data_IF_834631226345
#
_entry.id   IF_834631226345
#
_cell.length_a   1.000
_cell.length_b   1.000
_cell.length_c   1.000
_cell.angle_alpha   90.00
_cell.angle_beta   90.00
_cell.angle_gamma   90.00
#
_symmetry.space_group_name_H-M   'P 1'
#
loop_
_entity.id
_entity.type
_entity.pdbx_description
1 polymer ?
#
# COMPACT_ATOMS: atom_id res chain seq x y z
N UNK A 1 19.24 -8.91 -5.26
CA UNK A 1 19.33 -8.14 -4.51
C UNK A 1 18.31 -6.50 -4.32
N UNK A 2 17.77 -6.56 -3.08
CA UNK A 2 17.05 -4.93 -3.40
C UNK A 2 17.48 -4.24 -3.16
N UNK A 3 16.96 -2.86 -3.85
CA UNK A 3 17.32 -1.14 -3.68
C UNK A 3 16.50 -0.73 -2.47
N UNK A 4 15.54 -1.16 -1.96
CA UNK A 4 14.78 -0.56 -1.46
C UNK A 4 14.02 -1.89 -0.57
N UNK A 5 13.46 -1.28 0.97
CA UNK A 5 12.69 -2.19 1.42
C UNK A 5 11.92 -1.96 2.21
N UNK A 6 9.96 -1.91 2.11
CA UNK A 6 9.34 -1.30 2.95
C UNK A 6 8.90 -2.40 3.82
N UNK A 7 8.46 -1.88 4.99
CA UNK A 7 7.71 -2.30 6.14
C UNK A 7 5.91 -2.04 5.80
N UNK A 8 5.51 -2.76 5.83
CA UNK A 8 3.85 -2.69 5.46
C UNK A 8 3.26 -2.39 7.15
N UNK A 9 3.66 -2.88 7.96
CA UNK A 9 3.27 -3.41 9.70
C UNK A 9 4.00 -3.89 10.18
N UNK A 10 4.43 -3.33 12.02
CA UNK A 10 5.08 -4.30 13.06
C UNK A 10 4.26 -5.49 13.03
N UNK A 11 3.43 -6.33 12.47
CA UNK A 11 2.75 -7.39 12.19
C UNK A 11 2.94 -8.13 11.30
N UNK A 12 3.32 -9.50 11.60
CA UNK A 12 3.36 -10.65 10.46
C UNK A 12 2.29 -11.08 9.73
N UNK A 13 2.15 -10.54 8.69
CA UNK A 13 0.71 -10.79 7.70
C UNK A 13 0.98 -11.67 6.87
N UNK A 14 -0.03 -13.06 6.41
CA UNK A 14 -0.21 -13.79 5.43
C UNK A 14 -0.05 -12.96 4.35
N UNK A 15 0.69 -14.03 3.81
CA UNK A 15 1.19 -13.59 3.14
C UNK A 15 0.11 -13.34 1.45
N UNK A 16 -1.06 -13.82 1.02
CA UNK A 16 -2.10 -13.50 0.65
C UNK A 16 -2.57 -12.05 1.27
N UNK A 17 -2.44 -11.99 1.93
CA UNK A 17 -3.48 -10.47 2.61
C UNK A 17 -2.64 -9.43 2.49
N UNK A 18 -1.21 -9.80 2.24
CA UNK A 18 0.30 -8.53 1.40
C UNK A 18 -0.24 -8.19 0.57
N UNK A 19 -0.79 -8.79 -0.46
CA UNK A 19 -0.96 -8.97 -1.36
C UNK A 19 -1.97 -7.61 -1.67
N UNK A 20 -2.87 -7.65 -1.19
CA UNK A 20 -4.02 -7.04 -1.23
C UNK A 20 -4.34 -5.88 -0.71
N UNK A 21 -3.48 -5.89 0.34
CA UNK A 21 -3.15 -4.63 0.89
C UNK A 21 -2.22 -3.69 0.80
N UNK A 22 -0.97 -4.28 0.00
CA UNK A 22 -0.36 -3.62 -0.99
C UNK A 22 -1.05 -2.82 -2.17
N UNK A 23 -1.80 -3.86 -2.98
CA UNK A 23 -2.50 -3.15 -4.18
C UNK A 23 -3.44 -1.38 -3.95
N UNK A 24 -4.22 -2.18 -2.25
CA UNK A 24 -4.68 -1.19 -2.63
C UNK A 24 -4.14 0.24 -1.31
N UNK A 25 -3.08 0.00 -1.00
CA UNK A 25 -2.20 1.33 -0.45
C UNK A 25 -1.33 1.85 -1.96
N UNK A 26 -0.65 1.14 -2.91
CA UNK A 26 -0.38 1.54 -4.13
C UNK A 26 -1.67 2.32 -4.82
N UNK A 27 -3.41 1.99 -4.62
CA UNK A 27 -4.25 2.58 -5.44
C UNK A 27 -4.26 3.99 -4.71
N UNK A 28 -4.11 3.95 -3.36
CA UNK A 28 -4.16 5.09 -2.49
C UNK A 28 -3.29 6.09 -2.89
N UNK A 29 -2.24 5.65 -2.69
CA UNK A 29 -1.31 6.38 -3.30
C UNK A 29 -0.54 7.20 -4.57
N UNK A 30 -1.70 6.46 -5.42
CA UNK A 30 -1.99 7.06 -6.51
C UNK A 30 -3.43 8.20 -7.00
N UNK A 31 -3.93 7.95 -6.07
CA UNK A 31 -5.35 8.64 -5.89
C UNK A 31 -5.11 9.63 -5.65
N UNK A 32 -4.25 10.12 -4.46
CA UNK A 32 -3.78 11.09 -3.88
C UNK A 32 -2.71 12.02 -4.75
N UNK A 33 -1.76 11.21 -5.70
CA UNK A 33 -1.26 12.33 -6.31
C UNK A 33 -1.99 12.58 -7.84
N UNK A 34 -3.05 12.03 -8.04
CA UNK A 34 -4.32 12.46 -9.18
C UNK A 34 -5.25 13.43 -8.65
N UNK A 35 -5.41 13.56 -7.18
CA UNK A 35 -6.30 14.03 -6.30
C UNK A 35 -7.27 13.84 -6.60
N UNK A 36 -7.52 12.28 -6.66
CA UNK A 36 -9.00 11.71 -6.80
C UNK A 36 -9.55 11.82 -5.42
N UNK A 37 -10.88 11.47 -5.19
CA UNK A 37 -11.73 11.92 -3.91
C UNK A 37 -12.22 10.50 -3.48
N UNK A 38 -10.98 9.41 -3.66
CA UNK A 38 -11.21 8.64 -3.02
C UNK A 38 -10.42 8.59 -1.60
N UNK A 39 -9.90 9.36 -1.68
CA UNK A 39 -8.72 9.96 -0.21
C UNK A 39 -9.42 10.85 0.48
N UNK A 40 -10.73 10.30 1.44
CA UNK A 40 -11.47 11.58 1.96
C UNK A 40 -10.84 11.74 3.32
N UNK A 41 -10.13 12.94 4.21
CA UNK A 41 -9.75 13.28 5.20
C UNK A 41 -10.85 13.47 5.75
#
# INVERSE_FOLDING_TARGET
RADMRWSLSDLTLPHPLVRILLAEQLYRAWTITVNHPYHRQ
#
